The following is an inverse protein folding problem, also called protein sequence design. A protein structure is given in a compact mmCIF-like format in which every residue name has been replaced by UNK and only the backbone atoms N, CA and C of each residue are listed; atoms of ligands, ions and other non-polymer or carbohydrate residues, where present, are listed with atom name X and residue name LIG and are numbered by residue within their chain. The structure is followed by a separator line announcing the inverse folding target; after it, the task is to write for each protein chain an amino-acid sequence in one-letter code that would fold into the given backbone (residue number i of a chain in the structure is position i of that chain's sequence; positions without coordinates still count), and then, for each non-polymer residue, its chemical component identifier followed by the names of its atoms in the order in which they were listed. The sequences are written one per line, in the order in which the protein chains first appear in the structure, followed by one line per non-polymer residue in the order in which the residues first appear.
data_IF_851021789953
#
_entry.id   IF_851021789953
#
_cell.length_a   1.000
_cell.length_b   1.000
_cell.length_c   1.000
_cell.angle_alpha   90.00
_cell.angle_beta   90.00
_cell.angle_gamma   90.00
#
_symmetry.space_group_name_H-M   'P 1'
#
loop_
_entity.id
_entity.type
_entity.pdbx_description
1 polymer ?
#
# COMPACT_ATOMS: atom_id res chain seq x y z
N UNK A 1 12.13 26.59 16.04
CA UNK A 1 12.44 25.54 15.67
C UNK A 1 13.03 25.59 14.37
N UNK A 2 14.39 25.60 14.38
CA UNK A 2 14.79 25.10 12.94
C UNK A 2 14.42 23.53 12.35
N UNK A 3 14.01 23.51 11.08
CA UNK A 3 14.03 21.99 11.19
C UNK A 3 15.31 21.53 10.54
N UNK A 4 15.35 20.56 10.86
CA UNK A 4 17.00 19.44 11.07
C UNK A 4 17.32 19.23 9.56
N UNK A 5 16.13 19.35 8.45
CA UNK A 5 16.53 19.14 7.16
C UNK A 5 15.92 19.99 6.45
N UNK A 6 16.55 21.45 6.00
CA UNK A 6 15.61 22.14 5.28
C UNK A 6 14.91 21.63 4.01
N UNK A 7 15.48 20.80 3.85
CA UNK A 7 15.37 20.30 1.83
C UNK A 7 14.59 19.29 1.59
N UNK A 8 14.27 18.76 2.79
CA UNK A 8 12.43 18.01 2.83
C UNK A 8 11.87 18.72 3.39
N UNK A 9 11.91 19.83 3.66
CA UNK A 9 10.78 20.90 3.82
C UNK A 9 10.41 21.62 3.08
N UNK A 10 10.96 21.68 1.85
CA UNK A 10 10.22 22.06 0.83
C UNK A 10 9.33 21.60 -0.35
N UNK A 11 8.02 21.47 0.66
CA UNK A 11 6.75 20.85 0.82
C UNK A 11 6.70 19.36 -0.06
N UNK A 12 7.72 18.69 0.00
CA UNK A 12 7.61 17.08 -0.70
C UNK A 12 8.15 16.20 0.45
N UNK A 13 7.76 16.60 1.86
CA UNK A 13 8.21 15.84 3.29
C UNK A 13 7.69 14.11 2.87
N UNK A 14 8.24 14.00 3.91
CA UNK A 14 7.65 12.40 4.67
C UNK A 14 6.15 12.58 4.71
N UNK A 15 5.31 11.84 3.53
CA UNK A 15 3.49 12.04 3.88
C UNK A 15 3.27 10.73 4.55
N UNK A 16 2.07 11.13 5.64
CA UNK A 16 1.44 10.15 5.97
C UNK A 16 0.70 9.08 5.75
N UNK A 17 1.07 9.25 4.15
CA UNK A 17 -0.59 8.21 3.15
C UNK A 17 -0.09 8.88 1.90
N UNK A 18 0.49 8.01 0.88
CA UNK A 18 0.97 8.42 -0.48
C UNK A 18 -0.52 8.48 -1.26
N UNK A 19 -1.70 7.91 -0.65
CA UNK A 19 -2.87 7.69 -1.77
C UNK A 19 -3.70 8.52 -1.05
N UNK A 20 -4.93 8.34 -0.91
CA UNK A 20 -6.17 9.33 -0.67
C UNK A 20 -6.44 9.90 0.63
N UNK A 21 -5.78 10.33 1.41
CA UNK A 21 -5.83 10.93 2.62
C UNK A 21 -5.69 12.16 2.74
N UNK A 22 -6.63 12.72 3.70
CA UNK A 22 -6.14 14.24 3.98
C UNK A 22 -6.64 14.83 5.60
N UNK A 23 -6.36 15.97 5.44
CA UNK A 23 -6.66 16.52 7.36
C UNK A 23 -6.33 15.49 8.61
N UNK A 24 -5.12 15.03 8.35
CA UNK A 24 -4.67 14.17 9.32
C UNK A 24 -4.69 14.48 10.81
N UNK A 25 -5.30 14.25 11.73
CA UNK A 25 -4.91 14.59 12.76
C UNK A 25 -4.15 13.14 14.23
N UNK A 26 -3.75 14.26 15.32
CA UNK A 26 -2.72 13.05 15.59
C UNK A 26 -3.35 13.56 16.92
N UNK A 27 -3.96 12.78 18.11
CA UNK A 27 -4.26 12.56 19.69
C UNK A 27 -3.16 11.96 20.42
N UNK A 28 -3.12 11.84 22.34
CA UNK A 28 -2.36 11.30 22.70
C UNK A 28 -3.36 10.39 23.15
N UNK A 29 -2.98 9.00 23.60
CA UNK A 29 -4.01 8.06 24.42
C UNK A 29 -3.54 8.03 25.74
N UNK A 30 -3.73 8.39 26.84
CA UNK A 30 -2.86 8.51 28.05
C UNK A 30 -3.21 6.99 28.81
N UNK A 31 -4.20 6.04 28.51
CA UNK A 31 -4.39 4.84 28.82
C UNK A 31 -3.35 3.58 28.34
N UNK A 32 -3.34 4.02 26.93
CA UNK A 32 -2.27 2.88 25.93
C UNK A 32 -0.93 3.65 26.11
N UNK A 33 -0.62 4.85 26.51
CA UNK A 33 0.36 5.81 25.72
C UNK A 33 1.12 5.71 24.63
N UNK A 34 -0.11 5.83 23.87
CA UNK A 34 -0.03 6.04 22.66
C UNK A 34 0.02 6.88 21.96
N UNK A 35 0.19 7.27 20.54
CA UNK A 35 -0.21 8.25 19.49
C UNK A 35 -1.06 7.76 18.77
N UNK A 36 -2.34 8.38 18.19
CA UNK A 36 -3.13 7.69 16.96
C UNK A 36 -2.83 8.67 16.04
N UNK A 37 -3.46 8.31 14.82
CA UNK A 37 -4.07 9.36 13.47
C UNK A 37 -5.10 8.56 13.18
N UNK A 38 -5.65 9.84 13.02
CA UNK A 38 -6.53 9.77 11.66
C UNK A 38 -7.13 10.68 10.90
N UNK A 39 -7.61 10.26 9.64
CA UNK A 39 -7.60 11.42 9.17
C UNK A 39 -8.80 10.77 7.65
N UNK A 40 -9.24 11.87 6.45
CA UNK A 40 -10.21 11.35 5.87
C UNK A 40 -10.00 10.54 5.04
N UNK A 41 -10.35 9.96 4.12
CA UNK A 41 -9.96 9.50 3.02
C UNK A 41 -11.65 9.98 1.92
N UNK A 42 -10.65 10.61 0.98
CA UNK A 42 -12.03 11.27 0.22
C UNK A 42 -12.22 10.27 -1.12
N UNK A 43 -13.48 10.46 -1.07
CA UNK A 43 -14.25 9.91 -2.29
C UNK A 43 -13.65 9.42 -4.06
N UNK A 44 -13.77 8.67 -4.52
CA UNK A 44 -12.61 8.63 -5.78
C UNK A 44 -13.93 8.89 -6.69
N UNK A 45 -15.11 8.33 -6.56
CA UNK A 45 -16.98 9.04 -7.65
C UNK A 45 -16.69 10.10 -7.85
N UNK A 46 -18.03 10.61 -8.94
CA UNK A 46 -18.47 11.69 -9.04
C UNK A 46 -19.22 12.29 -8.18
N UNK A 47 -19.24 13.70 -8.01
CA UNK A 47 -19.84 14.34 -6.90
C UNK A 47 -20.90 14.42 -7.29
N UNK A 48 -21.22 14.60 -8.16
CA UNK A 48 -22.86 15.55 -9.22
C UNK A 48 -23.90 14.38 -9.31
N UNK A 49 -23.60 13.04 -9.81
CA UNK A 49 -24.00 11.47 -9.94
C UNK A 49 -23.77 10.80 -9.13
N UNK A 50 -22.92 10.19 -8.82
CA UNK A 50 -22.79 8.88 -7.79
C UNK A 50 -23.44 9.27 -6.41
N UNK A 51 -22.55 10.40 -5.65
CA UNK A 51 -23.09 11.03 -4.32
C UNK A 51 -24.45 11.29 -4.19
N UNK A 52 -25.24 11.99 -5.34
CA UNK A 52 -26.71 12.44 -5.09
C UNK A 52 -27.41 10.86 -4.98
N UNK A 53 -26.86 9.98 -5.79
CA UNK A 53 -27.98 8.78 -5.93
C UNK A 53 -27.43 7.67 -4.89
N UNK A 54 -25.94 7.65 -4.58
CA UNK A 54 -26.19 6.55 -3.25
C UNK A 54 -26.42 7.45 -1.88
N UNK A 55 -27.08 8.74 -2.16
CA UNK A 55 -27.96 9.62 -0.57
C UNK A 55 -26.75 9.90 0.19
N UNK A 56 -25.13 9.56 0.01
CA UNK A 56 -24.51 9.84 0.96
C UNK A 56 -23.23 10.51 0.17
N UNK A 57 -22.59 11.14 0.68
CA UNK A 57 -21.14 11.85 0.25
C UNK A 57 -20.18 12.39 1.43
N UNK A 58 -19.82 11.49 2.23
CA UNK A 58 -19.50 11.88 3.14
C UNK A 58 -17.50 10.93 4.06
N UNK A 59 -16.52 11.75 3.86
CA UNK A 59 -15.29 11.39 4.28
C UNK A 59 -15.33 11.04 4.97
N UNK A 60 -14.77 9.20 4.69
CA UNK A 60 -14.52 8.10 5.20
C UNK A 60 -13.53 8.33 6.24
N UNK A 61 -13.27 8.21 7.42
CA UNK A 61 -12.81 8.05 8.29
C UNK A 61 -11.79 7.13 8.32
N UNK A 62 -10.42 7.29 8.18
CA UNK A 62 -9.30 5.89 7.75
C UNK A 62 -9.46 5.37 9.29
N UNK A 63 -9.03 3.80 9.32
CA UNK A 63 -8.76 3.48 10.41
C UNK A 63 -7.97 3.91 11.63
N UNK A 64 -8.14 3.93 12.54
CA UNK A 64 -6.89 4.31 13.86
C UNK A 64 -5.54 4.08 13.60
N UNK A 65 -4.32 4.99 13.85
CA UNK A 65 -3.30 4.10 13.49
C UNK A 65 -2.49 4.68 14.37
N UNK A 66 -1.77 3.57 15.08
CA UNK A 66 -0.70 3.79 15.78
C UNK A 66 0.39 4.29 15.51
N UNK A 67 1.46 5.54 15.51
CA UNK A 67 2.28 6.61 15.28
C UNK A 67 3.31 6.06 16.06
N UNK A 68 4.40 5.39 15.95
CA UNK A 68 5.45 5.33 16.56
C UNK A 68 6.64 5.73 15.04
N UNK A 69 7.52 6.62 15.84
CA UNK A 69 9.27 6.65 15.10
C UNK A 69 9.82 4.97 15.44
N UNK A 70 10.68 5.06 13.47
CA UNK A 70 11.21 4.24 13.34
C UNK A 70 12.91 4.79 14.22
N UNK A 71 13.15 3.48 15.17
CA UNK A 71 14.37 4.18 15.64
C UNK A 71 15.78 3.41 14.94
N UNK A 72 15.22 2.24 14.06
CA UNK A 72 16.08 1.31 13.17
C UNK A 72 16.73 2.74 12.20
N UNK A 73 15.93 3.06 11.44
CA UNK A 73 16.26 3.79 10.21
C UNK A 73 16.00 5.58 10.70
N UNK A 74 15.91 6.12 11.69
CA UNK A 74 15.76 7.29 12.15
C UNK A 74 15.32 8.49 11.45
N UNK A 75 14.46 7.71 9.95
CA UNK A 75 14.31 9.20 9.27
C UNK A 75 12.58 8.65 8.82
N UNK A 76 11.79 7.50 9.70
CA UNK A 76 10.77 7.49 8.92
C UNK A 76 9.69 7.60 9.88
N UNK A 77 8.73 7.55 10.23
CA UNK A 77 7.65 7.35 11.31
C UNK A 77 6.59 6.29 10.32
N UNK A 78 6.78 5.41 11.51
CA UNK A 78 6.51 3.85 11.84
C UNK A 78 4.31 4.08 11.52
N UNK A 79 3.63 3.54 11.42
CA UNK A 79 2.16 3.31 11.05
C UNK A 79 1.92 2.41 11.19
N UNK A 80 0.34 1.46 12.19
CA UNK A 80 0.55 0.50 12.29
C UNK A 80 -1.28 0.38 12.64
N UNK A 81 -1.98 0.20 12.03
CA UNK A 81 -3.18 -0.49 12.38
C UNK A 81 -3.14 -0.98 14.02
N UNK A 82 -4.43 -0.99 14.73
CA UNK A 82 -5.07 -1.46 15.90
C UNK A 82 -4.90 -2.73 15.62
N UNK A 83 -4.47 -3.60 16.53
CA UNK A 83 -4.70 -4.82 16.85
C UNK A 83 -6.39 -5.20 16.34
N UNK A 84 -6.84 -6.12 15.71
CA UNK A 84 -8.31 -6.79 15.42
C UNK A 84 -7.80 -8.61 15.65
N UNK A 85 -9.35 -9.16 16.05
CA UNK A 85 -8.98 -10.08 16.41
C UNK A 85 -9.11 -11.82 15.93
N UNK A 86 -8.77 -12.81 15.32
CA UNK A 86 -8.97 -13.77 14.71
C UNK A 86 -8.17 -13.67 13.23
N UNK A 87 -7.25 -14.40 12.92
CA UNK A 87 -6.59 -14.57 11.85
C UNK A 87 -6.73 -15.79 11.59
N UNK A 88 -6.55 -16.08 9.87
CA UNK A 88 -6.53 -17.55 8.99
C UNK A 88 -4.99 -17.53 8.86
N UNK A 89 -4.21 -18.03 9.16
CA UNK A 89 -2.67 -18.11 8.32
C UNK A 89 -2.93 -19.06 7.31
N UNK A 90 -1.59 -18.89 6.28
CA UNK A 90 -1.62 -19.76 5.03
C UNK A 90 -0.08 -19.72 4.77
N UNK A 91 0.39 -20.74 5.24
CA UNK A 91 2.29 -20.85 4.89
C UNK A 91 2.33 -21.86 3.45
N UNK A 92 3.90 -21.49 3.06
CA UNK A 92 4.38 -22.04 2.26
C UNK A 92 4.07 -21.84 0.76
N UNK A 93 2.96 -20.88 0.60
CA UNK A 93 2.70 -20.62 -0.71
C UNK A 93 4.27 -19.98 -1.69
N UNK A 94 4.18 -21.27 -2.50
CA UNK A 94 4.89 -20.74 -3.76
C UNK A 94 4.56 -20.12 -5.18
N UNK A 95 5.18 -19.05 -5.23
CA UNK A 95 4.27 -17.85 -6.13
C UNK A 95 5.42 -18.31 -7.43
N UNK A 96 5.42 -18.95 -8.53
CA UNK A 96 6.21 -18.68 -9.36
C UNK A 96 5.89 -17.22 -10.54
N UNK A 97 7.40 -17.22 -11.45
CA UNK A 97 7.02 -16.05 -12.62
C UNK A 97 5.70 -16.39 -12.87
N UNK A 98 4.65 -15.15 -13.42
CA UNK A 98 3.32 -15.14 -14.13
C UNK A 98 2.63 -15.82 -13.27
N UNK A 99 2.24 -16.57 -11.97
CA UNK A 99 1.66 -17.45 -11.54
C UNK A 99 0.86 -16.38 -10.96
N UNK A 100 -0.57 -17.00 -10.46
CA UNK A 100 -1.16 -16.31 -9.51
C UNK A 100 -2.27 -17.73 -8.72
N UNK A 101 -2.20 -17.34 -7.18
CA UNK A 101 -2.47 -18.22 -6.13
C UNK A 101 -4.21 -17.72 -6.03
N UNK A 102 -5.22 -18.22 -5.87
CA UNK A 102 -6.36 -17.56 -5.39
C UNK A 102 -6.53 -18.43 -3.82
N UNK A 103 -7.15 -17.60 -2.99
CA UNK A 103 -6.92 -18.03 -1.41
C UNK A 103 -8.40 -17.97 -1.29
N UNK A 104 -8.93 -19.17 -0.89
CA UNK A 104 -10.31 -19.55 -0.27
C UNK A 104 -10.39 -18.98 1.07
N UNK A 105 -11.08 -17.75 1.19
CA UNK A 105 -11.65 -17.53 2.48
C UNK A 105 -12.61 -17.04 3.01
N UNK A 106 -13.39 -17.66 2.16
CA UNK A 106 -14.88 -17.86 2.29
C UNK A 106 -15.63 -16.96 1.54
N UNK A 107 -16.91 -16.34 2.50
CA UNK A 107 -18.16 -15.56 1.60
C UNK A 107 -17.58 -14.29 1.82
N UNK A 108 -16.94 -13.46 2.87
CA UNK A 108 -16.58 -11.92 3.56
C UNK A 108 -15.87 -11.45 3.16
N UNK A 109 -15.60 -11.38 1.29
CA UNK A 109 -14.89 -10.86 1.05
C UNK A 109 -14.79 -9.75 1.00
N UNK A 110 -15.52 -8.91 1.23
CA UNK A 110 -15.56 -7.67 1.42
C UNK A 110 -15.11 -6.97 2.47
N UNK A 111 -14.98 -7.35 3.69
CA UNK A 111 -13.94 -6.80 4.47
C UNK A 111 -12.76 -7.82 5.25
N UNK A 112 -12.11 -7.74 5.01
CA UNK A 112 -10.93 -8.47 5.51
C UNK A 112 -9.74 -7.54 6.05
N UNK A 113 -9.02 -8.16 6.49
CA UNK A 113 -7.15 -7.75 6.94
C UNK A 113 -6.11 -9.38 6.58
N UNK A 114 -5.66 -8.40 5.75
CA UNK A 114 -4.68 -9.58 5.16
C UNK A 114 -3.30 -8.81 5.77
N UNK A 115 -2.33 -9.92 6.14
CA UNK A 115 -1.15 -9.72 6.13
C UNK A 115 -0.30 -10.85 5.57
N UNK A 116 0.45 -10.31 4.75
CA UNK A 116 1.69 -11.05 3.40
C UNK A 116 3.43 -10.82 3.84
N UNK A 117 3.63 -11.24 4.14
CA UNK A 117 5.23 -11.60 3.81
C UNK A 117 5.73 -12.67 2.66
N UNK A 118 6.41 -11.90 2.47
CA UNK A 118 7.28 -12.15 0.97
C UNK A 118 9.12 -12.50 1.33
N UNK A 119 9.12 -13.61 1.14
CA UNK A 119 10.56 -13.88 1.35
C UNK A 119 11.15 -13.93 -0.18
N UNK A 120 12.11 -13.37 -0.43
CA UNK A 120 13.07 -13.18 -1.75
C UNK A 120 14.38 -13.83 -1.72
N UNK A 121 14.87 -14.75 -2.86
CA UNK A 121 16.30 -15.16 -2.82
C UNK A 121 17.11 -13.53 -3.22
N UNK A 122 17.77 -13.33 -2.21
CA UNK A 122 18.80 -12.28 -2.13
C UNK A 122 19.88 -12.69 -3.35
N UNK A 123 20.38 -13.68 -3.28
CA UNK A 123 21.56 -13.92 -4.62
C UNK A 123 20.86 -13.70 -5.93
N UNK A 124 19.55 -14.27 -6.57
CA UNK A 124 19.14 -14.30 -7.38
C UNK A 124 18.44 -13.01 -7.69
N UNK A 125 18.21 -12.17 -6.27
CA UNK A 125 17.57 -10.31 -6.71
C UNK A 125 18.98 -9.52 -7.16
N UNK A 126 20.55 -9.65 -6.09
CA UNK A 126 21.47 -8.81 -7.14
C UNK A 126 21.53 -9.71 -8.42
N UNK A 127 21.87 -10.50 -8.84
CA UNK A 127 22.31 -10.52 -10.47
C UNK A 127 21.24 -10.56 -11.43
N UNK A 128 19.74 -10.17 -10.98
CA UNK A 128 18.99 -10.58 -12.07
C UNK A 128 18.14 -8.92 -11.91
N UNK A 129 18.03 -8.33 -11.12
CA UNK A 129 17.27 -6.99 -11.55
C UNK A 129 17.51 -6.43 -12.09
N UNK A 130 16.55 -5.40 -12.82
CA UNK A 130 17.06 -4.62 -14.23
C UNK A 130 16.78 -3.65 -13.73
N UNK A 131 18.16 -2.60 -14.10
CA UNK A 131 18.39 -1.37 -13.77
C UNK A 131 17.63 -0.63 -14.80
N UNK A 132 16.91 0.15 -13.66
CA UNK A 132 15.70 1.22 -14.22
C UNK A 132 16.10 2.28 -13.61
N UNK A 133 16.65 3.16 -14.04
CA UNK A 133 16.64 4.62 -13.23
C UNK A 133 16.00 5.38 -13.14
N UNK A 134 14.76 5.31 -13.64
CA UNK A 134 13.42 5.93 -13.19
C UNK A 134 12.01 5.30 -13.31
N UNK A 135 12.13 3.84 -12.47
CA UNK A 135 11.01 3.12 -12.02
C UNK A 135 10.30 4.07 -11.46
N UNK A 136 8.69 4.21 -11.50
CA UNK A 136 7.85 4.91 -10.68
C UNK A 136 6.39 3.69 -11.02
N UNK A 137 5.22 3.86 -10.36
CA UNK A 137 4.26 2.77 -10.50
C UNK A 137 3.45 3.36 -11.58
N UNK A 138 3.41 4.44 -12.27
CA UNK A 138 2.64 4.91 -13.14
C UNK A 138 2.22 4.44 -14.43
N UNK A 139 3.49 3.17 -14.56
CA UNK A 139 3.40 1.94 -15.53
C UNK A 139 2.39 1.22 -15.36
N UNK A 140 1.72 1.07 -13.99
CA UNK A 140 1.09 0.20 -13.60
C UNK A 140 1.59 -1.76 -13.29
N UNK A 141 0.71 -2.23 -13.12
CA UNK A 141 1.28 -3.75 -12.90
C UNK A 141 1.48 -4.75 -14.07
N UNK A 142 1.32 -3.76 -15.58
CA UNK A 142 1.41 -4.14 -17.02
C UNK A 142 3.21 -3.95 -16.98
N UNK A 143 3.62 -3.20 -17.00
CA UNK A 143 5.45 -3.34 -16.67
C UNK A 143 5.73 -4.31 -15.91
N UNK A 144 6.34 -5.54 -16.31
CA UNK A 144 7.25 -6.50 -15.38
C UNK A 144 8.44 -6.08 -15.14
N UNK A 145 9.08 -6.79 -14.78
CA UNK A 145 10.34 -6.95 -14.35
C UNK A 145 11.34 -7.96 -13.97
N UNK A 146 12.46 -8.12 -13.49
CA UNK A 146 12.74 -9.38 -13.17
C UNK A 146 12.25 -9.58 -11.80
N UNK A 147 12.26 -8.47 -10.91
CA UNK A 147 11.52 -8.54 -9.65
C UNK A 147 10.45 -7.75 -9.24
N UNK A 148 9.34 -8.10 -10.05
CA UNK A 148 8.04 -6.94 -9.80
C UNK A 148 7.25 -7.16 -11.29
N UNK A 149 5.48 -7.06 -11.22
CA UNK A 149 4.72 -6.64 -9.93
C UNK A 149 4.59 -8.18 -9.44
N UNK A 150 4.94 -8.17 -7.91
CA UNK A 150 4.42 -9.28 -7.53
C UNK A 150 3.70 -8.96 -5.82
N UNK A 151 2.66 -8.88 -5.45
CA UNK A 151 1.63 -9.13 -4.44
C UNK A 151 0.62 -9.71 -4.69
N UNK A 152 -0.46 -8.69 -3.85
CA UNK A 152 -2.09 -8.95 -3.98
C UNK A 152 -2.81 -8.50 -4.80
N UNK A 153 -4.00 -9.31 -5.35
CA UNK A 153 -4.78 -8.89 -6.00
C UNK A 153 -6.33 -8.81 -5.07
N UNK A 154 -6.93 -7.79 -4.88
CA UNK A 154 -8.15 -7.56 -3.86
C UNK A 154 -9.43 -6.59 -4.63
N UNK A 155 -10.59 -7.13 -3.85
CA UNK A 155 -11.72 -6.58 -4.90
C UNK A 155 -11.41 -6.89 -6.50
N UNK A 156 -11.25 -8.36 -6.31
CA UNK A 156 -11.21 -8.70 -7.91
C UNK A 156 -12.76 -9.47 -8.09
N UNK A 157 -13.35 -9.24 -9.60
CA UNK A 157 -14.30 -10.15 -9.82
C UNK A 157 -13.83 -11.58 -10.53
N UNK A 158 -14.49 -12.57 -10.23
CA UNK A 158 -14.09 -13.83 -10.56
C UNK A 158 -13.22 -13.83 -12.06
N UNK A 159 -13.60 -13.11 -12.90
CA UNK A 159 -13.39 -12.63 -14.69
C UNK A 159 -11.94 -12.32 -14.46
N UNK A 160 -11.64 -11.51 -13.39
CA UNK A 160 -10.59 -10.57 -13.52
C UNK A 160 -10.69 -9.44 -14.43
N UNK A 161 -11.96 -9.04 -14.37
CA UNK A 161 -12.28 -7.47 -15.34
C UNK A 161 -11.86 -6.71 -14.46
N UNK A 162 -12.46 -6.44 -13.19
CA UNK A 162 -12.35 -5.31 -12.03
C UNK A 162 -11.19 -6.04 -11.52
N UNK A 163 -10.35 -5.57 -11.03
CA UNK A 163 -9.03 -6.11 -9.61
C UNK A 163 -8.49 -4.62 -9.21
N UNK A 164 -7.53 -4.61 -8.20
CA UNK A 164 -7.34 -3.54 -7.44
C UNK A 164 -6.18 -4.25 -7.01
N UNK A 165 -4.60 -4.27 -7.75
CA UNK A 165 -3.17 -4.82 -7.49
C UNK A 165 -2.64 -3.90 -6.58
N UNK A 166 -2.63 -4.15 -4.85
CA UNK A 166 -1.23 -3.53 -4.15
C UNK A 166 0.20 -4.53 -4.48
N UNK A 167 1.29 -4.40 -4.68
CA UNK A 167 2.47 -4.70 -5.67
C UNK A 167 4.00 -4.42 -5.22
N UNK A 168 4.80 -4.97 -4.82
CA UNK A 168 5.77 -4.35 -4.52
C UNK A 168 6.91 -4.74 -6.26
N UNK A 169 7.38 -3.91 -6.39
CA UNK A 169 8.52 -4.26 -7.68
C UNK A 169 9.89 -3.23 -7.19
N UNK A 170 11.09 -4.27 -7.05
CA UNK A 170 12.40 -3.83 -6.94
C UNK A 170 13.14 -3.91 -8.03
N UNK A 171 13.80 -1.97 -8.10
CA UNK A 171 14.19 -2.04 -9.34
C UNK A 171 15.71 -1.45 -8.72
N UNK A 172 17.23 -1.51 -9.62
CA UNK A 172 18.12 -1.05 -9.35
C UNK A 172 18.25 0.55 -9.59
N UNK A 173 18.89 1.31 -9.06
CA UNK A 173 18.60 2.43 -9.45
C UNK A 173 20.60 2.81 -9.95
N UNK A 174 20.54 4.23 -10.69
CA UNK A 174 21.97 4.63 -11.07
C UNK A 174 22.74 4.48 -10.10
N UNK A 175 23.67 3.56 -10.25
CA UNK A 175 24.35 3.69 -9.35
C UNK A 175 24.44 2.23 -7.95
N UNK A 176 23.86 1.61 -8.89
CA UNK A 176 23.67 -0.21 -8.08
C UNK A 176 23.13 -0.68 -6.88
N UNK A 177 22.40 0.94 -6.08
CA UNK A 177 21.61 0.95 -5.28
C UNK A 177 20.19 0.26 -5.59
N UNK A 178 19.77 -1.04 -4.83
CA UNK A 178 18.62 -1.32 -4.85
C UNK A 178 17.59 -0.85 -4.65
N UNK A 179 16.56 -0.67 -5.02
CA UNK A 179 15.03 0.27 -4.68
C UNK A 179 13.93 -0.42 -4.56
N UNK A 180 13.07 -0.31 -3.55
CA UNK A 180 11.72 -1.29 -3.30
C UNK A 180 10.68 -0.15 -3.43
N UNK A 181 9.71 -0.14 -4.08
CA UNK A 181 8.47 0.42 -4.33
C UNK A 181 7.33 -0.30 -3.96
N UNK A 182 6.44 0.58 -3.22
CA UNK A 182 5.09 -0.81 -2.83
C UNK A 182 4.13 0.35 -3.73
N UNK A 183 3.16 -0.15 -5.11
CA UNK A 183 2.30 0.07 -6.19
C UNK A 183 0.78 0.10 -5.32
N UNK A 184 0.10 0.95 -5.74
CA UNK A 184 -1.22 0.83 -5.49
C UNK A 184 -2.06 0.64 -6.72
N UNK A 185 -2.22 0.23 -7.63
CA UNK A 185 -2.74 0.00 -9.65
C UNK A 185 -4.01 -0.11 -8.97
N UNK A 186 -4.78 0.73 -9.08
CA UNK A 186 -6.60 0.94 -9.41
C UNK A 186 -6.55 1.59 -10.52
N UNK A 187 -6.01 1.39 -12.01
CA UNK A 187 -6.30 1.27 -13.22
C UNK A 187 -7.24 0.34 -13.86
N UNK A 188 -7.79 -0.38 -13.18
CA UNK A 188 -8.67 -2.11 -13.41
C UNK A 188 -9.51 -1.86 -12.10
N UNK A 189 -9.62 -0.95 -11.51
CA UNK A 189 -10.56 -1.35 -10.19
C UNK A 189 -12.25 -1.03 -10.42
N UNK A 190 -12.43 -0.58 -11.42
CA UNK A 190 -14.12 -0.19 -11.70
C UNK A 190 -13.76 -0.35 -13.34
N UNK A 191 -15.05 -0.72 -13.51
CA UNK A 191 -15.40 -0.40 -15.37
C UNK A 191 -15.93 0.92 -15.05
N UNK A 192 -16.50 1.36 -14.10
CA UNK A 192 -17.56 2.95 -14.21
C UNK A 192 -16.59 4.13 -14.84
N UNK A 193 -16.72 4.99 -15.51
CA UNK A 193 -15.86 5.80 -16.01
C UNK A 193 -15.79 7.07 -15.31
N UNK A 194 -16.60 7.03 -14.42
CA UNK A 194 -16.92 8.20 -13.02
C UNK A 194 -15.91 8.45 -12.12
N UNK A 195 -14.89 7.17 -12.24
CA UNK A 195 -13.99 6.61 -11.45
C UNK A 195 -12.71 6.82 -11.03
N UNK A 196 -12.16 7.79 -9.98
CA UNK A 196 -10.82 8.01 -10.40
C UNK A 196 -10.05 6.83 -9.88
N UNK A 197 -8.85 6.80 -10.91
CA UNK A 197 -7.73 5.40 -11.50
C UNK A 197 -6.68 5.31 -11.08
N UNK A 198 -6.43 6.97 -10.25
CA UNK A 198 -4.78 7.11 -10.70
C UNK A 198 -3.84 6.22 -9.41
N UNK A 199 -3.12 5.71 -10.16
CA UNK A 199 -1.92 4.61 -9.26
C UNK A 199 -1.26 5.66 -8.78
N UNK A 200 -1.31 4.84 -6.99
CA UNK A 200 -0.14 5.31 -6.12
C UNK A 200 0.88 4.41 -6.17
N UNK A 201 2.15 4.87 -5.52
CA UNK A 201 3.40 4.73 -5.37
C UNK A 201 4.11 5.06 -3.69
N UNK A 202 5.10 4.67 -3.26
CA UNK A 202 6.37 4.69 -2.13
C UNK A 202 7.37 4.11 -2.76
N UNK A 203 8.31 4.33 -2.11
CA UNK A 203 9.80 3.65 -1.76
C UNK A 203 9.36 3.48 -0.77
N UNK A 204 10.03 2.19 -0.16
CA UNK A 204 9.79 1.92 1.05
C UNK A 204 11.37 1.31 1.52
N UNK A 205 12.23 1.53 2.32
CA UNK A 205 13.49 1.15 2.45
C UNK A 205 13.17 -0.26 2.65
N UNK A 206 13.90 -1.38 2.01
CA UNK A 206 14.63 -2.62 2.64
C UNK A 206 16.00 -2.71 2.97
N UNK A 207 15.59 -2.68 4.14
CA UNK A 207 16.80 -3.74 5.24
C UNK A 207 17.35 -4.67 4.65
N UNK A 208 18.77 -5.00 4.45
CA UNK A 208 19.24 -6.11 4.12
C UNK A 208 18.79 -7.55 4.12
N UNK A 209 18.26 -7.38 5.99
CA UNK A 209 18.17 -8.62 6.54
C UNK A 209 16.86 -8.55 6.87
N UNK A 210 15.97 -8.25 6.28
CA UNK A 210 14.19 -8.27 6.26
C UNK A 210 13.62 -8.49 5.21
N UNK A 211 12.44 -9.65 5.60
CA UNK A 211 11.20 -10.05 3.78
C UNK A 211 10.83 -8.66 4.33
N UNK A 212 10.10 -8.91 2.72
CA UNK A 212 9.41 -7.83 2.51
C UNK A 212 7.54 -8.48 3.18
N UNK A 213 7.29 -7.27 3.79
CA UNK A 213 6.11 -7.40 4.36
C UNK A 213 5.03 -6.55 4.25
N UNK A 214 3.37 -6.95 3.58
CA UNK A 214 2.65 -5.98 3.58
C UNK A 214 1.20 -5.94 4.23
N UNK A 215 0.58 -5.33 4.92
CA UNK A 215 -0.59 -5.29 5.20
C UNK A 215 -1.39 -4.81 4.83
N UNK A 216 -2.74 -5.24 4.45
CA UNK A 216 -3.99 -4.56 3.32
C UNK A 216 -5.17 -4.79 4.95
N UNK A 217 -6.38 -3.77 4.51
CA UNK A 217 -7.38 -3.82 5.48
C UNK A 217 -8.36 -3.21 4.33
N UNK A 218 -9.14 -4.06 3.65
CA UNK A 218 -10.38 -4.28 3.00
C UNK A 218 -11.68 -3.72 3.35
N UNK A 219 -12.65 -2.69 3.09
CA UNK A 219 -13.37 -2.57 3.89
C UNK A 219 -13.95 -2.04 2.20
N UNK A 220 -14.94 -2.77 2.05
CA UNK A 220 -15.74 -2.44 0.66
C UNK A 220 -14.93 -1.65 -0.63
N UNK A 221 -15.13 -0.25 -0.45
CA UNK A 221 -14.88 0.48 -1.39
C UNK A 221 -13.60 0.94 -0.76
N UNK A 222 -12.83 0.90 0.68
CA UNK A 222 -11.59 1.34 0.98
C UNK A 222 -10.65 0.39 1.00
N UNK A 223 -9.49 0.45 0.51
CA UNK A 223 -8.09 -0.34 0.40
C UNK A 223 -6.70 0.33 1.38
N UNK A 224 -6.62 0.26 2.65
CA UNK A 224 -5.40 0.74 3.17
C UNK A 224 -4.19 -0.05 3.18
N UNK A 225 -3.46 0.13 2.69
CA UNK A 225 -2.27 -0.67 2.51
C UNK A 225 -0.74 -0.27 3.64
N UNK A 226 -0.19 -0.98 4.15
CA UNK A 226 1.08 -0.64 4.82
C UNK A 226 1.96 -1.58 4.72
N UNK A 227 3.05 -1.01 4.15
CA UNK A 227 4.49 -2.19 3.60
C UNK A 227 5.90 -1.23 4.89
#
# INVERSE_FOLDING_TARGET
MVPDYPEKHLGFGLKVDYGRYHASKMFYDPNKMRRINWGYVVEADDKEKDHVNKGWAGRIQSIPRVVDFDQKTRNNKLQWPVEWLSSTEFDGVEVGPGKRVPFDIGTATEQLDISAEFEIDKEALEENVDEHVNYDCWGGAVVRGSFGPFGLLVNAHPSFSELTLIYFHIAKATGGTLKTFVCTDKSRSSKASSVDKQIYGAEVPLLYDENLSMRLLINHSVVESFA
#
